data_IF_559729011478
#
_entry.id   IF_559729011478
#
_cell.length_a   1.000
_cell.length_b   1.000
_cell.length_c   1.000
_cell.angle_alpha   90.00
_cell.angle_beta   90.00
_cell.angle_gamma   90.00
#
_symmetry.space_group_name_H-M   'P 1'
#
loop_
_entity.id
_entity.type
_entity.pdbx_description
1 polymer ?
#
# COMPACT_ATOMS: atom_id res chain seq x y z
N UNK A 1 11.00 -44.06 49.14
CA UNK A 1 10.74 -43.33 47.72
C UNK A 1 9.64 -42.54 46.90
N UNK A 2 8.21 -42.50 47.99
CA UNK A 2 7.74 -41.91 47.47
C UNK A 2 7.30 -40.85 47.63
N UNK A 3 7.85 -39.99 48.20
CA UNK A 3 8.25 -38.26 49.08
C UNK A 3 9.08 -37.37 47.66
N UNK A 4 10.37 -37.95 47.21
CA UNK A 4 10.95 -37.67 46.32
C UNK A 4 10.40 -37.12 44.86
N UNK A 5 8.98 -37.62 44.43
CA UNK A 5 8.67 -37.57 42.83
C UNK A 5 7.39 -36.08 43.21
N UNK A 6 6.86 -35.85 44.25
CA UNK A 6 6.42 -35.13 44.35
C UNK A 6 6.65 -33.64 44.71
N UNK A 7 8.12 -33.45 44.66
CA UNK A 7 8.88 -32.29 44.62
C UNK A 7 9.14 -31.76 43.64
N UNK A 8 9.47 -32.56 42.11
CA UNK A 8 10.01 -32.25 41.06
C UNK A 8 9.06 -31.79 40.11
N UNK A 9 7.68 -32.25 39.96
CA UNK A 9 6.24 -31.99 39.65
C UNK A 9 5.61 -30.83 39.68
N UNK A 10 5.81 -30.19 41.14
CA UNK A 10 5.33 -28.91 41.07
C UNK A 10 6.64 -27.84 40.30
N UNK A 11 7.68 -27.90 40.16
CA UNK A 11 8.30 -27.06 39.60
C UNK A 11 8.44 -26.85 38.22
N UNK A 12 7.70 -27.92 37.91
CA UNK A 12 7.64 -28.19 35.77
C UNK A 12 5.94 -27.17 35.73
N UNK A 13 5.45 -27.04 36.67
CA UNK A 13 3.78 -26.36 36.61
C UNK A 13 4.07 -25.01 36.34
N UNK A 14 5.18 -24.52 37.57
CA UNK A 14 4.85 -23.05 37.86
C UNK A 14 5.49 -21.80 36.44
N UNK A 15 6.18 -23.05 35.29
CA UNK A 15 6.58 -22.25 34.32
C UNK A 15 6.03 -22.14 32.95
N UNK A 16 4.48 -22.75 32.96
CA UNK A 16 3.76 -23.28 31.94
C UNK A 16 2.88 -22.20 31.87
N UNK A 17 2.68 -20.99 32.78
CA UNK A 17 1.77 -19.86 33.03
C UNK A 17 2.17 -18.37 32.47
N UNK A 18 3.21 -18.51 31.89
CA UNK A 18 4.12 -17.24 31.13
C UNK A 18 4.26 -17.07 29.78
N UNK A 19 2.99 -17.80 28.84
CA UNK A 19 3.36 -18.36 27.14
C UNK A 19 1.57 -17.39 27.27
N UNK A 20 1.28 -16.54 27.81
CA UNK A 20 0.25 -15.36 26.86
C UNK A 20 1.02 -14.67 26.09
N UNK A 21 1.05 -15.40 24.57
CA UNK A 21 1.50 -14.95 23.86
C UNK A 21 0.84 -13.76 23.26
N UNK A 22 1.09 -12.14 24.35
CA UNK A 22 0.40 -11.05 23.59
C UNK A 22 1.23 -11.05 22.47
N UNK A 23 0.48 -10.99 20.67
CA UNK A 23 1.30 -11.34 19.83
C UNK A 23 1.35 -9.43 19.67
N UNK A 24 2.20 -8.98 19.45
CA UNK A 24 2.34 -7.37 19.54
C UNK A 24 1.85 -7.64 18.09
N UNK A 25 0.43 -6.25 17.58
CA UNK A 25 0.28 -6.45 16.52
C UNK A 25 -0.86 -7.06 16.31
N UNK A 26 -1.82 -7.51 17.09
CA UNK A 26 -3.64 -7.35 17.01
C UNK A 26 -4.44 -6.40 17.67
N UNK A 27 -4.64 -5.18 16.41
CA UNK A 27 -5.51 -4.18 17.28
C UNK A 27 -6.62 -5.02 17.91
N UNK A 28 -7.68 -4.72 18.62
CA UNK A 28 -8.46 -5.34 19.09
C UNK A 28 -9.52 -4.99 18.07
N UNK A 29 -10.49 -6.30 17.53
CA UNK A 29 -11.67 -6.72 16.66
C UNK A 29 -12.30 -4.89 16.59
N UNK A 30 -12.63 -4.53 15.53
CA UNK A 30 -13.89 -3.47 15.38
C UNK A 30 -15.29 -3.43 16.22
N UNK A 31 -15.37 -4.56 16.20
CA UNK A 31 -16.80 -4.54 17.50
C UNK A 31 -16.66 -4.57 18.85
N UNK A 32 -15.21 -4.47 19.26
CA UNK A 32 -15.02 -4.75 20.71
C UNK A 32 -13.65 -3.50 21.43
N UNK A 33 -13.82 -2.16 20.14
CA UNK A 33 -13.12 -1.00 20.29
C UNK A 33 -14.15 -0.38 20.80
N UNK A 34 -13.86 0.66 21.97
CA UNK A 34 -14.86 1.49 22.02
C UNK A 34 -15.07 2.81 21.05
N UNK A 35 -15.73 3.41 21.51
CA UNK A 35 -16.43 4.50 20.16
C UNK A 35 -15.22 5.78 19.84
N UNK A 36 -14.56 6.19 20.80
CA UNK A 36 -13.65 7.23 20.62
C UNK A 36 -12.25 6.69 19.92
N UNK A 37 -11.99 5.21 20.17
CA UNK A 37 -10.94 4.93 19.55
C UNK A 37 -11.20 4.88 18.06
N UNK A 38 -12.55 4.01 17.94
CA UNK A 38 -13.20 4.34 16.15
C UNK A 38 -13.01 5.48 15.33
N UNK A 39 -13.34 6.45 15.98
CA UNK A 39 -13.16 7.93 15.61
C UNK A 39 -12.35 8.44 15.67
N UNK A 40 -11.20 8.33 16.26
CA UNK A 40 -9.87 8.29 16.02
C UNK A 40 -9.39 7.83 15.16
N UNK A 41 -9.39 6.19 14.95
CA UNK A 41 -8.61 5.83 13.73
C UNK A 41 -9.19 6.36 12.61
N UNK A 42 -10.58 6.25 12.54
CA UNK A 42 -11.57 7.12 11.27
C UNK A 42 -10.69 8.37 10.61
N UNK A 43 -10.28 9.42 11.72
CA UNK A 43 -9.89 10.68 11.62
C UNK A 43 -8.17 10.33 11.00
N UNK A 44 -7.66 9.30 11.53
CA UNK A 44 -6.22 9.07 10.86
C UNK A 44 -6.26 8.51 9.53
N UNK A 45 -7.42 7.36 9.18
CA UNK A 45 -7.77 6.79 7.72
C UNK A 45 -8.17 8.27 6.77
N UNK A 46 -8.80 9.07 7.33
CA UNK A 46 -9.12 10.59 6.41
C UNK A 46 -8.21 11.30 6.11
N UNK A 47 -6.61 11.26 6.38
CA UNK A 47 -5.43 11.88 5.92
C UNK A 47 -4.45 11.55 6.76
N UNK A 48 -4.08 10.80 5.69
CA UNK A 48 -2.40 9.74 6.06
C UNK A 48 -1.74 10.94 6.02
N UNK A 49 -0.74 10.32 6.53
CA UNK A 49 0.57 11.42 6.88
C UNK A 49 1.67 10.30 6.19
N UNK A 50 2.62 11.19 5.59
CA UNK A 50 4.02 10.25 5.02
C UNK A 50 4.90 9.94 6.43
N UNK A 51 5.51 8.57 6.92
CA UNK A 51 6.07 8.50 8.19
C UNK A 51 7.61 8.43 7.88
N UNK A 52 8.47 8.10 8.75
CA UNK A 52 9.89 7.84 8.89
C UNK A 52 10.30 6.81 8.23
N UNK A 53 9.55 5.72 7.81
CA UNK A 53 10.33 4.43 6.81
C UNK A 53 9.94 4.73 5.74
N UNK A 54 11.14 4.41 5.34
CA UNK A 54 11.37 3.93 3.13
C UNK A 54 12.60 3.16 3.24
N UNK A 55 12.43 2.66 1.41
CA UNK A 55 13.16 1.80 0.97
C UNK A 55 13.97 1.90 -0.49
N UNK A 56 14.97 1.71 -0.61
CA UNK A 56 15.55 2.20 -1.62
C UNK A 56 14.84 0.76 -2.74
N UNK A 57 14.52 0.82 -3.85
CA UNK A 57 13.86 0.42 -5.21
C UNK A 57 15.19 -0.07 -6.10
N UNK A 58 15.95 -1.41 -6.08
CA UNK A 58 16.63 -1.54 -7.10
C UNK A 58 16.28 -2.89 -7.70
N UNK A 59 15.35 -2.88 -9.43
CA UNK A 59 15.12 -3.86 -9.98
C UNK A 59 13.62 -4.93 -9.18
N UNK A 60 13.04 -4.07 -8.03
CA UNK A 60 12.23 -4.80 -7.24
C UNK A 60 10.69 -4.94 -8.25
N UNK A 61 10.75 -6.42 -8.41
CA UNK A 61 9.16 -7.06 -8.93
C UNK A 61 7.99 -7.15 -8.20
N UNK A 62 7.12 -6.42 -7.62
CA UNK A 62 6.08 -6.85 -6.87
C UNK A 62 4.74 -7.51 -7.77
N UNK A 63 4.10 -8.09 -7.28
CA UNK A 63 3.11 -8.88 -8.29
C UNK A 63 1.58 -8.59 -7.67
N UNK A 64 0.59 -8.32 -7.97
CA UNK A 64 -0.66 -8.22 -7.46
C UNK A 64 -1.62 -8.54 -8.06
N UNK A 65 -2.30 -9.66 -8.15
CA UNK A 65 -3.32 -10.37 -9.09
C UNK A 65 -2.89 -10.20 -10.16
N UNK A 66 -3.14 -9.88 -11.47
CA UNK A 66 -2.99 -9.74 -12.67
C UNK A 66 -2.02 -8.99 -13.05
N UNK A 67 -2.24 -7.27 -12.04
CA UNK A 67 -0.57 -6.80 -12.13
C UNK A 67 0.53 -6.95 -11.85
N UNK A 68 1.96 -6.43 -12.41
CA UNK A 68 2.87 -6.93 -12.32
C UNK A 68 3.48 -5.46 -11.98
N UNK A 69 4.27 -4.86 -11.27
CA UNK A 69 4.93 -3.57 -11.13
C UNK A 69 6.44 -3.52 -10.96
N UNK A 70 7.12 -3.25 -11.86
CA UNK A 70 9.00 -3.75 -11.71
C UNK A 70 9.12 -2.28 -11.46
N UNK A 71 9.73 -1.78 -10.41
CA UNK A 71 10.64 -0.92 -9.59
C UNK A 71 11.76 -0.65 -9.99
N UNK A 72 12.37 0.27 -10.94
CA UNK A 72 13.85 -0.26 -11.68
C UNK A 72 14.92 0.14 -10.76
N UNK A 73 14.59 1.66 -10.33
CA UNK A 73 14.95 2.61 -9.56
C UNK A 73 14.66 3.53 -9.07
N UNK A 74 14.46 3.82 -7.69
CA UNK A 74 14.04 4.48 -6.99
C UNK A 74 13.60 4.48 -5.29
N UNK A 75 12.86 5.49 -4.64
CA UNK A 75 12.34 4.82 -3.42
C UNK A 75 10.74 5.09 -3.09
N UNK A 76 10.26 4.09 -2.54
CA UNK A 76 9.47 3.98 -1.44
C UNK A 76 9.89 4.71 -0.47
N UNK A 77 8.74 5.20 0.35
CA UNK A 77 8.08 6.00 1.41
C UNK A 77 7.22 5.82 1.84
N UNK A 78 7.01 5.45 2.59
CA UNK A 78 5.82 4.85 3.67
C UNK A 78 4.80 5.45 4.65
N UNK A 79 3.61 5.37 4.71
CA UNK A 79 2.97 6.52 5.40
C UNK A 79 2.98 5.66 6.94
N UNK A 80 2.57 6.51 7.88
CA UNK A 80 2.74 6.42 9.36
C UNK A 80 1.94 5.58 9.45
N UNK A 81 2.27 4.21 10.32
CA UNK A 81 1.06 3.60 10.77
C UNK A 81 -0.32 3.87 10.92
N UNK A 82 -0.97 3.57 10.83
CA UNK A 82 -3.02 4.00 11.42
C UNK A 82 -3.16 2.29 12.28
N UNK A 83 -3.17 2.61 13.44
CA UNK A 83 -3.67 1.40 14.91
C UNK A 83 -2.92 0.28 13.84
N UNK A 84 -1.30 0.69 14.07
CA UNK A 84 -0.64 -0.22 13.87
C UNK A 84 0.24 -0.87 12.43
N UNK A 85 -1.07 -0.44 11.46
CA UNK A 85 -0.96 -1.23 10.17
C UNK A 85 -0.75 0.33 9.19
N UNK A 86 0.57 0.23 7.96
CA UNK A 86 1.22 0.83 7.20
C UNK A 86 0.08 0.55 5.90
N UNK A 87 -0.75 2.21 5.44
CA UNK A 87 -1.88 1.67 4.69
C UNK A 87 -1.37 2.48 3.11
N UNK A 88 -0.21 3.03 3.40
CA UNK A 88 0.01 3.21 1.94
C UNK A 88 1.49 3.44 1.70
N UNK A 89 2.08 3.42 0.58
CA UNK A 89 3.13 3.94 0.16
C UNK A 89 3.18 4.30 -1.27
N UNK A 90 4.30 5.38 -0.60
CA UNK A 90 4.89 6.49 -2.09
C UNK A 90 5.73 6.04 -2.82
N UNK A 91 5.50 5.95 -4.37
CA UNK A 91 7.15 5.42 -5.32
C UNK A 91 7.36 6.87 -6.04
N UNK A 92 8.59 7.08 -5.68
CA UNK A 92 9.23 8.44 -6.79
C UNK A 92 10.77 7.64 -7.49
N UNK A 93 10.58 7.42 -8.72
CA UNK A 93 11.50 6.51 -9.28
C UNK A 93 11.39 6.81 -11.43
N UNK A 94 11.98 5.34 -11.62
CA UNK A 94 11.27 4.92 -12.72
C UNK A 94 10.66 3.83 -12.43
N UNK A 95 9.49 3.53 -12.77
CA UNK A 95 8.27 2.17 -12.89
C UNK A 95 7.96 2.12 -14.39
N UNK A 96 7.44 0.54 -13.91
CA UNK A 96 7.04 0.08 -15.35
C UNK A 96 5.95 -0.98 -14.62
N UNK A 97 4.41 -0.31 -15.12
CA UNK A 97 3.25 -1.35 -14.87
C UNK A 97 3.23 -1.88 -15.82
N UNK A 98 2.28 -3.60 -15.58
CA UNK A 98 2.62 -4.20 -16.79
C UNK A 98 0.66 -4.75 -16.25
N UNK A 99 -0.49 -4.92 -16.76
CA UNK A 99 -1.18 -5.72 -16.72
C UNK A 99 -1.76 -7.02 -17.15
N UNK A 100 -1.61 -8.19 -17.25
CA UNK A 100 -1.72 -9.53 -18.08
C UNK A 100 -2.97 -9.51 -17.87
N UNK A 101 -3.82 -9.16 -18.29
CA UNK A 101 -5.68 -10.08 -18.09
C UNK A 101 -5.11 -11.72 -18.09
N UNK A 102 -6.05 -12.54 -16.79
CA UNK A 102 -6.05 -14.11 -17.14
C UNK A 102 -6.78 -14.37 -17.96
N UNK A 103 -8.25 -13.85 -18.44
CA UNK A 103 -9.12 -14.60 -19.54
C UNK A 103 -8.55 -13.63 -20.74
N UNK A 104 -8.87 -14.85 -21.75
CA UNK A 104 -9.17 -14.16 -23.38
C UNK A 104 -9.80 -13.42 -23.73
N UNK A 105 -11.11 -13.15 -22.82
CA UNK A 105 -12.29 -12.04 -23.01
C UNK A 105 -11.67 -10.88 -22.60
N UNK A 106 -11.11 -10.95 -21.45
CA UNK A 106 -11.00 -9.62 -20.81
C UNK A 106 -9.26 -8.84 -21.62
N UNK A 107 -8.17 -9.71 -22.25
CA UNK A 107 -7.52 -9.30 -22.53
C UNK A 107 -7.84 -8.69 -24.70
N UNK A 108 -8.95 -9.35 -24.46
CA UNK A 108 -9.93 -8.65 -26.41
C UNK A 108 -10.34 -7.47 -25.69
N UNK A 109 -10.83 -7.03 -24.86
CA UNK A 109 -11.32 -6.21 -24.26
C UNK A 109 -9.87 -5.21 -24.35
N UNK A 110 -9.04 -5.31 -23.52
CA UNK A 110 -7.77 -4.55 -23.57
C UNK A 110 -7.34 -4.17 -24.69
N UNK A 111 -7.62 -4.98 -25.25
CA UNK A 111 -6.54 -5.03 -26.69
C UNK A 111 -7.93 -4.10 -27.86
N UNK A 112 -8.86 -3.73 -27.38
CA UNK A 112 -9.81 -2.34 -28.49
C UNK A 112 -9.07 -1.50 -28.16
N UNK A 113 -8.85 -0.92 -26.58
CA UNK A 113 -8.47 0.28 -26.20
C UNK A 113 -6.95 0.48 -26.29
N UNK A 114 -5.76 -0.27 -25.82
CA UNK A 114 -4.80 -0.68 -25.42
C UNK A 114 -3.94 -0.96 -27.19
N UNK A 115 -4.37 -1.44 -27.74
CA UNK A 115 -4.19 -1.96 -29.05
C UNK A 115 -3.03 -3.12 -29.09
N UNK A 116 -3.14 -3.67 -27.64
CA UNK A 116 -2.02 -4.76 -27.24
C UNK A 116 -3.08 -5.49 -26.75
N UNK A 117 -2.85 -7.01 -26.25
CA UNK A 117 -3.48 -7.92 -25.18
C UNK A 117 -2.94 -7.43 -23.57
N UNK A 118 -2.24 -6.82 -23.34
CA UNK A 118 -1.54 -6.39 -22.06
C UNK A 118 -1.78 -5.27 -22.22
N UNK A 119 -1.46 -4.29 -20.78
CA UNK A 119 -1.72 -2.83 -20.60
C UNK A 119 -0.08 -2.59 -20.07
N UNK A 120 0.92 -1.97 -20.55
CA UNK A 120 2.12 -1.97 -19.80
C UNK A 120 2.11 0.01 -19.76
N UNK A 121 2.65 0.69 -19.05
CA UNK A 121 2.61 2.19 -19.06
C UNK A 121 3.81 2.34 -17.94
N UNK A 122 4.68 3.31 -18.09
CA UNK A 122 5.92 3.73 -17.63
C UNK A 122 5.05 5.02 -16.61
N UNK A 123 6.07 4.61 -15.22
CA UNK A 123 5.31 5.66 -13.81
C UNK A 123 6.67 5.95 -13.38
N UNK A 124 6.23 7.79 -13.02
CA UNK A 124 8.20 7.91 -12.30
C UNK A 124 7.35 7.88 -10.74
N UNK A 125 5.79 8.43 -10.62
CA UNK A 125 5.54 8.48 -9.32
C UNK A 125 4.09 7.85 -9.04
N UNK A 126 4.02 7.07 -7.94
CA UNK A 126 2.69 6.24 -7.84
C UNK A 126 2.76 5.75 -6.70
N UNK A 127 1.01 5.93 -5.86
CA UNK A 127 0.77 6.13 -4.71
C UNK A 127 -0.39 4.73 -4.40
N UNK A 128 0.69 3.85 -3.41
CA UNK A 128 -0.23 2.64 -3.42
C UNK A 128 -1.30 2.80 -2.12
N UNK A 129 -2.48 2.59 -1.92
CA UNK A 129 -2.84 1.83 -1.06
C UNK A 129 -3.21 0.64 -0.26
N UNK A 130 -3.12 0.37 0.62
CA UNK A 130 -3.21 -1.68 0.96
C UNK A 130 -4.49 -1.25 2.11
N UNK A 131 -5.16 -2.11 1.38
CA UNK A 131 -6.19 -2.92 2.05
C UNK A 131 -6.11 -4.37 2.71
N UNK A 132 -5.14 -5.10 2.44
CA UNK A 132 -4.74 -5.90 2.49
C UNK A 132 -3.43 -6.30 3.03
N UNK A 133 -2.62 -7.56 2.33
CA UNK A 133 -1.12 -8.39 3.00
C UNK A 133 -0.21 -7.62 1.87
N UNK A 134 -0.35 -6.54 1.09
CA UNK A 134 -0.12 -6.18 0.48
C UNK A 134 1.58 -5.04 0.86
N UNK A 135 1.17 -4.86 2.44
CA UNK A 135 2.36 -4.63 2.88
C UNK A 135 3.34 -5.39 3.14
N UNK A 136 2.88 -6.60 4.14
CA UNK A 136 3.55 -7.73 4.64
C UNK A 136 4.37 -8.25 3.18
N UNK A 137 3.62 -8.54 2.21
CA UNK A 137 4.43 -9.20 0.78
C UNK A 137 6.05 -7.80 0.36
N UNK A 138 5.47 -6.88 0.29
CA UNK A 138 6.33 -5.25 -0.38
C UNK A 138 7.74 -6.10 0.80
N UNK A 139 7.60 -5.49 2.12
CA UNK A 139 8.35 -5.69 3.32
C UNK A 139 9.32 -6.77 2.90
N UNK A 140 8.91 -7.89 2.34
CA UNK A 140 9.64 -9.06 1.87
C UNK A 140 10.59 -8.94 0.80
N UNK A 141 10.05 -7.66 0.12
CA UNK A 141 11.12 -7.15 -1.59
C UNK A 141 11.98 -6.56 -1.35
N UNK A 142 11.92 -5.44 -0.35
CA UNK A 142 12.73 -4.10 -0.32
C UNK A 142 13.25 -4.13 0.98
N UNK A 143 14.03 -3.65 1.44
CA UNK A 143 14.96 -2.92 2.58
C UNK A 143 14.22 -2.01 3.33
N UNK A 144 13.66 -2.11 4.34
CA UNK A 144 12.99 -0.74 4.83
C UNK A 144 13.98 -0.47 5.90
N UNK A 145 14.02 0.74 5.97
CA UNK A 145 14.71 1.50 6.83
C UNK A 145 14.38 2.75 7.52
N UNK A 146 14.69 3.40 8.38
CA UNK A 146 14.35 4.65 8.80
C UNK A 146 14.72 5.52 7.75
N UNK A 147 14.40 6.18 7.09
CA UNK A 147 14.69 7.31 6.12
C UNK A 147 13.53 8.06 5.79
N UNK A 148 13.64 9.31 6.57
CA UNK A 148 13.05 10.36 7.13
C UNK A 148 12.03 10.63 5.82
N UNK A 149 11.00 11.65 6.41
CA UNK A 149 9.49 12.27 5.99
C UNK A 149 10.18 12.91 4.84
N UNK A 150 9.76 12.23 3.36
CA UNK A 150 10.16 13.21 2.36
C UNK A 150 8.53 14.23 1.79
N UNK A 151 9.42 15.34 2.20
CA UNK A 151 8.75 16.56 1.68
C UNK A 151 7.69 16.33 0.49
N UNK A 152 8.62 15.68 -0.44
CA UNK A 152 7.71 15.17 -1.59
C UNK A 152 6.83 14.48 -1.65
N UNK A 153 6.93 13.00 -1.32
CA UNK A 153 6.03 12.10 -1.00
C UNK A 153 4.98 12.79 -0.07
N UNK A 154 5.09 13.33 0.66
CA UNK A 154 4.00 13.94 1.30
C UNK A 154 2.86 14.75 0.95
N UNK A 155 3.34 15.86 -0.19
CA UNK A 155 2.45 16.36 -1.38
C UNK A 155 2.00 15.35 -2.20
N UNK A 156 2.61 13.95 -2.65
CA UNK A 156 1.84 13.58 -3.30
C UNK A 156 1.04 12.58 -2.60
N UNK A 157 1.06 12.16 -1.73
CA UNK A 157 -0.16 11.41 -0.73
C UNK A 157 -1.26 12.46 -0.98
N UNK A 158 -1.20 13.50 -0.30
CA UNK A 158 -1.74 14.65 -0.29
C UNK A 158 -2.76 15.16 -1.64
N UNK A 159 -1.97 15.17 -2.78
CA UNK A 159 -2.57 15.21 -3.99
C UNK A 159 -3.27 13.88 -4.41
N UNK A 160 -2.89 13.14 -4.14
CA UNK A 160 -3.59 11.97 -4.36
C UNK A 160 -4.88 11.82 -3.63
N UNK A 161 -5.17 11.70 -2.06
CA UNK A 161 -5.78 11.65 -1.78
C UNK A 161 -7.16 12.52 -1.88
N UNK A 162 -6.82 14.14 -2.36
CA UNK A 162 -7.19 15.35 -2.62
C UNK A 162 -8.23 14.19 -3.83
N UNK A 163 -7.70 14.30 -5.13
CA UNK A 163 -8.18 13.50 -6.17
C UNK A 163 -8.67 12.57 -6.34
N UNK A 164 -8.49 11.66 -5.15
CA UNK A 164 -9.90 10.80 -4.91
C UNK A 164 -10.67 11.26 -4.11
N UNK A 165 -10.60 12.28 -3.66
CA UNK A 165 -11.53 12.96 -2.90
C UNK A 165 -12.65 13.80 -3.37
N UNK A 166 -12.27 14.96 -4.62
CA UNK A 166 -12.97 15.35 -5.15
C UNK A 166 -13.57 14.75 -6.88
N UNK A 167 -12.33 13.84 -7.42
CA UNK A 167 -13.25 13.68 -8.64
C UNK A 167 -13.06 11.92 -8.34
N UNK A 168 -13.90 11.17 -7.91
CA UNK A 168 -14.02 9.50 -8.06
C UNK A 168 -13.90 9.24 -9.20
N UNK A 169 -14.78 10.36 -10.24
CA UNK A 169 -15.43 9.98 -11.51
C UNK A 169 -14.12 10.18 -12.67
N UNK A 170 -12.83 10.65 -12.58
CA UNK A 170 -12.29 11.22 -13.86
C UNK A 170 -11.22 9.86 -14.27
N UNK A 171 -11.57 9.06 -12.96
CA UNK A 171 -10.90 7.74 -13.63
C UNK A 171 -10.92 7.51 -15.27
N UNK A 172 -11.75 7.96 -16.03
CA UNK A 172 -12.35 7.39 -17.02
C UNK A 172 -12.00 8.73 -18.37
N UNK A 173 -11.35 9.80 -17.36
CA UNK A 173 -10.64 10.87 -18.61
C UNK A 173 -9.23 11.02 -19.08
N UNK A 174 -8.82 9.94 -19.24
CA UNK A 174 -7.78 9.57 -19.39
C UNK A 174 -7.66 9.86 -21.55
N UNK A 175 -8.34 10.78 -22.10
CA UNK A 175 -8.08 10.84 -23.35
C UNK A 175 -8.97 11.98 -23.46
N UNK A 176 -7.82 13.29 -24.05
CA UNK A 176 -7.88 14.68 -24.75
C UNK A 176 -6.79 15.42 -24.76
N UNK A 177 -5.82 14.89 -23.72
CA UNK A 177 -4.43 15.92 -24.61
C UNK A 177 -3.52 15.87 -25.31
N UNK A 178 -4.06 14.82 -26.42
CA UNK A 178 -3.37 14.99 -27.35
C UNK A 178 -4.18 15.11 -28.62
N UNK A 179 -5.59 15.93 -28.98
CA UNK A 179 -6.24 15.95 -29.57
C UNK A 179 -6.91 17.48 -30.08
N UNK A 180 -6.10 18.12 -30.56
CA UNK A 180 -6.49 19.35 -31.08
C UNK A 180 -5.83 20.61 -30.84
N UNK A 181 -5.02 21.10 -31.15
CA UNK A 181 -4.27 22.55 -30.61
C UNK A 181 -5.85 23.60 -30.81
N UNK A 182 -6.07 24.04 -29.66
CA UNK A 182 -7.09 25.42 -29.79
C UNK A 182 -7.01 26.58 -30.93
N UNK A 183 -7.74 26.39 -31.85
CA UNK A 183 -7.26 27.20 -32.75
C UNK A 183 -8.09 28.45 -31.70
N UNK A 184 -7.99 29.52 -31.86
CA UNK A 184 -8.22 31.25 -31.03
C UNK A 184 -8.93 31.53 -32.54
N UNK A 185 -10.32 31.07 -32.17
CA UNK A 185 -11.33 32.12 -33.39
C UNK A 185 -12.16 33.27 -32.41
N UNK A 186 -11.18 34.42 -32.36
CA UNK A 186 -11.58 35.38 -32.17
C UNK A 186 -13.14 35.75 -33.10
N UNK A 187 -13.61 36.39 -32.36
CA UNK A 187 -15.09 36.76 -32.72
C UNK A 187 -15.30 38.80 -32.77
N UNK A 188 -15.63 39.38 -33.28
CA UNK A 188 -15.62 40.64 -33.33
C UNK A 188 -17.30 40.48 -33.26
#
# INVERSE_FOLDING_TARGET
MKRALAALLALLFACLEFWTSDKPGQAPGISAAPSEDLVRVYGELRSLQVGEQSAVTENVVWKRDAGTFTFREGRLTFAAPVAGRVLAAVFEGQGTFTLNPPTPIDQHQIARYAKSPKLEDNFREAVFFFTDQSWDELQKLVHVQPGGASASAGKFLASAERKYQENFNEWWENRSVYCCPASAATRK
#
